data_IF_807707459915
#
_entry.id   IF_807707459915
#
_cell.length_a   1.000
_cell.length_b   1.000
_cell.length_c   1.000
_cell.angle_alpha   90.00
_cell.angle_beta   90.00
_cell.angle_gamma   90.00
#
_symmetry.space_group_name_H-M   'P 1'
#
loop_
_entity.id
_entity.type
_entity.pdbx_description
1 polymer ?
#
# COMPACT_ATOMS: atom_id res chain seq x y z
N UNK A 1 5.48 -6.66 -11.87
CA UNK A 1 6.31 -6.09 -12.01
C UNK A 1 7.17 -5.76 -13.51
N UNK A 2 7.94 -7.27 -13.96
CA UNK A 2 8.35 -7.48 -14.83
C UNK A 2 8.24 -6.88 -16.12
N UNK A 3 6.44 -7.81 -16.45
CA UNK A 3 5.75 -7.12 -17.27
C UNK A 3 5.49 -5.33 -17.58
N UNK A 4 5.20 -4.88 -16.43
CA UNK A 4 4.90 -3.30 -16.21
C UNK A 4 6.19 -2.15 -16.66
N UNK A 5 7.19 -3.12 -16.38
CA UNK A 5 8.45 -2.45 -16.56
C UNK A 5 8.70 -2.75 -17.97
N UNK A 6 8.61 -3.71 -18.67
CA UNK A 6 9.34 -4.16 -20.19
C UNK A 6 7.81 -3.27 -20.86
N UNK A 7 6.75 -3.07 -20.51
CA UNK A 7 5.51 -2.28 -21.11
C UNK A 7 5.54 -0.98 -20.76
N UNK A 8 7.01 -0.64 -20.27
CA UNK A 8 7.35 0.79 -20.52
C UNK A 8 6.16 2.10 -19.15
N UNK A 9 5.69 1.45 -18.14
CA UNK A 9 4.42 2.15 -17.59
C UNK A 9 5.92 3.42 -16.88
N UNK A 10 4.97 4.88 -16.75
CA UNK A 10 5.90 5.59 -15.86
C UNK A 10 5.38 5.58 -14.29
N UNK A 11 4.48 4.71 -13.75
CA UNK A 11 4.23 4.79 -12.66
C UNK A 11 3.50 3.07 -12.21
N UNK A 12 4.00 2.69 -11.01
CA UNK A 12 2.85 1.01 -10.95
C UNK A 12 2.19 1.30 -9.54
N UNK A 13 1.38 1.23 -9.21
CA UNK A 13 0.37 1.80 -8.23
C UNK A 13 -0.15 -0.31 -7.72
N UNK A 14 0.25 -0.50 -6.19
CA UNK A 14 0.04 -1.25 -5.59
C UNK A 14 -0.76 -1.22 -4.37
N UNK A 15 -1.59 -2.08 -4.44
CA UNK A 15 -2.30 -1.81 -3.13
C UNK A 15 -2.70 -3.61 -2.66
N UNK A 16 -1.63 -3.65 -1.88
CA UNK A 16 -1.72 -5.14 -1.84
C UNK A 16 -0.35 -5.23 -0.80
N UNK A 17 -0.29 -6.02 0.15
CA UNK A 17 1.03 -6.59 0.92
C UNK A 17 0.87 -7.65 1.39
N UNK A 18 1.93 -8.42 2.23
CA UNK A 18 2.33 -9.86 2.56
C UNK A 18 1.78 -9.83 3.96
N UNK A 19 0.46 -8.80 4.37
CA UNK A 19 0.05 -8.88 5.55
C UNK A 19 1.33 -8.70 7.18
N UNK A 20 1.75 -8.93 6.71
CA UNK A 20 3.02 -8.54 7.74
C UNK A 20 4.54 -8.31 7.17
N UNK A 21 5.41 -7.31 8.00
CA UNK A 21 6.65 -6.91 7.38
C UNK A 21 7.59 -8.64 7.42
N UNK A 22 7.75 -8.41 5.76
CA UNK A 22 8.62 -9.30 5.68
C UNK A 22 10.19 -9.34 4.90
N UNK A 23 11.18 -9.54 5.25
CA UNK A 23 12.85 -9.27 4.63
C UNK A 23 12.42 -8.98 3.31
N UNK A 24 13.61 -7.86 2.97
CA UNK A 24 13.15 -7.12 1.26
C UNK A 24 13.92 -8.65 0.38
N UNK A 25 14.27 -9.53 0.72
CA UNK A 25 14.66 -10.55 -0.19
C UNK A 25 13.79 -11.61 -0.33
N UNK A 26 12.53 -11.52 0.84
CA UNK A 26 11.33 -12.32 0.78
C UNK A 26 10.38 -12.18 0.21
N UNK A 27 10.40 -10.44 0.31
CA UNK A 27 9.06 -9.43 -0.22
C UNK A 27 8.88 -9.20 -1.76
N UNK A 28 8.08 -10.10 -2.87
CA UNK A 28 8.05 -9.71 -3.99
C UNK A 28 7.37 -8.50 -4.11
N UNK A 29 7.02 -7.66 -3.57
CA UNK A 29 6.63 -6.60 -3.66
C UNK A 29 7.89 -5.59 -3.34
N UNK A 30 8.61 -5.72 -2.89
CA UNK A 30 9.84 -4.69 -2.46
C UNK A 30 10.82 -5.07 -3.23
N UNK A 31 11.37 -6.72 -4.03
CA UNK A 31 12.09 -7.14 -5.08
C UNK A 31 11.59 -5.99 -6.53
N UNK A 32 10.44 -6.53 -7.05
CA UNK A 32 9.66 -6.10 -8.11
C UNK A 32 9.72 -4.39 -8.21
N UNK A 33 9.68 -4.06 -6.97
CA UNK A 33 9.60 -2.16 -6.74
C UNK A 33 11.11 -1.96 -7.07
N UNK A 34 12.33 -2.53 -6.45
CA UNK A 34 13.21 -2.50 -6.65
C UNK A 34 14.08 -2.44 -7.87
N UNK A 35 13.13 -3.17 -8.81
CA UNK A 35 13.38 -3.46 -10.00
C UNK A 35 12.86 -2.60 -10.95
N UNK A 36 11.96 -1.98 -10.53
CA UNK A 36 11.29 -1.14 -11.13
C UNK A 36 11.78 0.51 -10.67
N UNK A 37 12.19 0.63 -9.57
CA UNK A 37 12.79 1.98 -9.47
C UNK A 37 14.30 1.84 -10.45
N UNK A 38 14.75 0.94 -10.49
CA UNK A 38 16.24 1.11 -10.96
C UNK A 38 15.58 1.47 -12.77
N UNK A 39 14.93 1.33 -13.08
CA UNK A 39 14.51 1.57 -14.65
C UNK A 39 13.45 3.00 -14.44
N UNK A 40 13.48 3.75 -12.99
CA UNK A 40 12.88 5.24 -13.09
C UNK A 40 11.85 5.11 -12.82
N UNK A 41 11.27 3.82 -12.27
CA UNK A 41 9.25 3.84 -12.26
C UNK A 41 9.21 3.62 -10.77
N UNK A 42 8.50 5.10 -9.99
CA UNK A 42 8.05 5.06 -8.70
C UNK A 42 7.14 4.23 -8.65
N UNK A 43 7.07 3.49 -7.29
CA UNK A 43 6.03 2.78 -6.97
C UNK A 43 5.28 2.95 -5.76
N UNK A 44 4.01 3.69 -5.94
CA UNK A 44 2.62 3.54 -4.90
C UNK A 44 2.51 2.78 -4.31
N UNK A 45 2.88 2.03 -2.91
CA UNK A 45 2.14 1.01 -1.94
C UNK A 45 1.76 1.51 -1.05
N UNK A 46 0.45 0.61 -0.94
CA UNK A 46 -0.40 0.65 0.34
C UNK A 46 0.35 0.53 1.70
N UNK A 47 0.10 1.27 3.30
CA UNK A 47 1.04 1.01 4.29
C UNK A 47 0.51 -0.41 4.98
N UNK A 48 -0.82 -0.95 4.47
CA UNK A 48 -1.26 -2.39 5.28
C UNK A 48 -2.44 -1.71 5.82
N UNK A 49 -3.15 -2.80 6.32
CA UNK A 49 -4.25 -1.93 7.24
C UNK A 49 -4.60 -2.85 8.62
N UNK A 50 -3.07 -3.55 8.99
CA UNK A 50 -3.21 -4.33 10.26
C UNK A 50 -3.05 -3.22 11.60
N UNK A 51 -2.85 -2.25 11.78
CA UNK A 51 -2.94 -1.16 12.59
C UNK A 51 -4.03 -1.40 13.84
N UNK A 52 -3.55 -0.70 15.12
CA UNK A 52 -3.33 0.72 15.13
C UNK A 52 -2.04 0.87 16.11
N UNK A 53 -1.53 -1.16 16.05
CA UNK A 53 0.09 -0.83 17.03
C UNK A 53 0.85 -0.31 16.54
N UNK A 54 1.73 0.21 17.01
CA UNK A 54 3.33 0.30 16.32
C UNK A 54 3.89 -0.94 15.64
N UNK A 55 4.55 -1.00 14.56
CA UNK A 55 5.51 -1.79 13.79
C UNK A 55 4.54 -2.86 12.93
N UNK A 56 3.44 -1.95 12.48
CA UNK A 56 2.41 -2.83 11.70
C UNK A 56 2.37 -2.62 10.56
N UNK A 57 3.37 -1.85 9.78
CA UNK A 57 3.53 -1.49 8.22
C UNK A 57 3.67 -2.98 7.19
N UNK A 58 3.13 -3.16 6.61
CA UNK A 58 3.56 -4.08 5.45
C UNK A 58 4.63 -4.16 4.53
N UNK A 59 4.22 -2.85 3.45
CA UNK A 59 5.35 -2.43 2.79
C UNK A 59 6.06 -1.27 3.48
N UNK A 60 7.85 -1.64 3.29
CA UNK A 60 8.46 -0.12 4.23
C UNK A 60 9.82 0.00 3.36
N UNK A 61 10.09 -0.68 2.23
CA UNK A 61 11.00 -0.48 1.46
C UNK A 61 11.59 0.85 1.10
N UNK A 62 12.35 1.34 1.50
CA UNK A 62 13.15 2.51 1.36
C UNK A 62 13.02 3.16 -0.33
N UNK A 63 12.96 2.51 -1.04
CA UNK A 63 12.71 3.09 -2.73
C UNK A 63 11.44 3.50 -3.06
N UNK A 64 10.11 2.87 -2.20
CA UNK A 64 9.13 3.13 -2.82
C UNK A 64 8.18 4.31 -2.11
N UNK A 65 6.89 4.69 -2.56
CA UNK A 65 6.44 5.23 -1.31
C UNK A 65 5.18 4.76 -0.62
N UNK A 66 5.30 4.70 0.74
CA UNK A 66 4.58 4.10 1.12
C UNK A 66 3.19 4.89 1.44
N UNK A 67 1.99 4.75 1.56
CA UNK A 67 0.88 5.50 1.37
C UNK A 67 0.06 5.15 2.60
N UNK A 68 -0.36 5.87 4.00
CA UNK A 68 -1.05 5.33 5.05
C UNK A 68 -2.52 5.62 4.38
N UNK A 69 -3.22 5.48 5.37
CA UNK A 69 -5.30 5.59 5.11
C UNK A 69 -5.76 6.87 6.35
N UNK A 70 -6.00 7.98 6.01
CA UNK A 70 -6.90 8.83 6.24
C UNK A 70 -8.45 9.02 6.19
N UNK A 71 -8.85 9.88 7.14
CA UNK A 71 -10.22 10.02 6.51
C UNK A 71 -10.70 11.35 6.11
N UNK A 72 -11.62 11.71 4.97
CA UNK A 72 -11.95 13.27 4.42
C UNK A 72 -12.96 13.88 5.54
N UNK A 73 -13.30 14.91 5.13
CA UNK A 73 -14.50 15.67 6.10
C UNK A 73 -15.79 15.12 5.61
N UNK A 74 -16.20 14.65 4.50
CA UNK A 74 -17.17 13.59 3.99
C UNK A 74 -17.65 12.34 5.24
N UNK A 75 -18.76 12.72 5.79
CA UNK A 75 -19.05 10.90 6.78
C UNK A 75 -20.61 10.82 6.31
N UNK A 76 -21.11 9.43 5.76
CA UNK A 76 -21.53 9.02 5.34
C UNK A 76 -22.47 8.50 6.54
N UNK A 77 -23.62 8.45 6.92
CA UNK A 77 -24.34 8.31 8.46
C UNK A 77 -25.81 7.57 7.99
N UNK A 78 -25.87 6.41 8.22
CA UNK A 78 -27.55 5.21 8.49
C UNK A 78 -28.00 6.14 9.55
N UNK A 79 -29.39 7.19 9.39
CA UNK A 79 -29.77 7.36 10.46
C UNK A 79 -30.94 6.50 11.31
N UNK A 80 -31.12 5.59 12.45
CA UNK A 80 -31.73 4.56 12.80
C UNK A 80 -32.98 5.30 13.54
N UNK A 81 -34.03 5.29 14.07
CA UNK A 81 -34.79 5.40 14.98
C UNK A 81 -35.45 3.89 15.62
N UNK A 82 -35.61 3.91 16.79
CA UNK A 82 -35.83 2.65 17.63
C UNK A 82 -37.11 3.01 18.03
N UNK A 83 -37.65 1.82 18.62
CA UNK A 83 -39.00 1.85 18.73
C UNK A 83 -39.75 2.61 19.93
N UNK A 84 -38.71 3.09 20.98
CA UNK A 84 -38.95 3.94 22.11
C UNK A 84 -38.44 5.29 21.95
N UNK A 85 -38.18 5.61 20.47
CA UNK A 85 -37.85 7.42 20.37
C UNK A 85 -36.70 7.80 21.10
#
# INVERSE_FOLDING_TARGET
FDDAIADGVDIISVSFGSGWPEDYLNDPTAIGSFHAMTNGILTSNSAGNTGPYPVTIENYAPWTLTVAASSIDRKFVARMELGNG
#
